data_IF_740077393103
#
_entry.id   IF_740077393103
#
_cell.length_a   1.000
_cell.length_b   1.000
_cell.length_c   1.000
_cell.angle_alpha   90.00
_cell.angle_beta   90.00
_cell.angle_gamma   90.00
#
_symmetry.space_group_name_H-M   'P 1'
#
loop_
_entity.id
_entity.type
_entity.pdbx_description
1 polymer ?
#
# COMPACT_ATOMS: atom_id res chain seq x y z
N UNK A 1 -29.09 42.44 14.83
CA UNK A 1 -27.25 42.14 15.65
C UNK A 1 -27.29 40.83 15.50
N UNK A 2 -26.37 40.15 13.86
CA UNK A 2 -26.13 39.23 14.18
C UNK A 2 -25.07 38.61 15.01
N UNK A 3 -24.90 37.46 15.26
CA UNK A 3 -23.75 37.27 15.59
C UNK A 3 -22.51 36.59 14.45
N UNK A 4 -21.61 37.28 14.88
CA UNK A 4 -20.61 37.18 13.42
C UNK A 4 -20.08 35.85 13.31
N UNK A 5 -20.05 35.09 12.03
CA UNK A 5 -18.80 34.00 11.45
C UNK A 5 -17.75 33.89 12.89
N UNK A 6 -17.93 32.81 13.52
CA UNK A 6 -16.74 32.42 13.86
C UNK A 6 -16.09 31.75 13.11
N UNK A 7 -14.84 32.35 12.34
CA UNK A 7 -14.10 31.30 11.56
C UNK A 7 -13.39 30.34 12.09
N UNK A 8 -13.16 29.43 11.27
CA UNK A 8 -12.52 28.01 11.77
C UNK A 8 -11.58 28.44 12.11
N UNK A 9 -10.90 28.09 13.43
CA UNK A 9 -9.50 28.27 14.59
C UNK A 9 -9.07 27.31 13.53
N UNK A 10 -7.48 27.57 12.48
CA UNK A 10 -6.46 26.85 12.19
C UNK A 10 -6.45 25.69 13.69
N UNK A 11 -6.95 24.73 13.13
CA UNK A 11 -5.98 23.53 14.05
C UNK A 11 -4.93 23.44 13.95
N UNK A 12 -3.90 23.56 14.93
CA UNK A 12 -2.40 23.11 14.96
C UNK A 12 -1.96 21.33 14.12
N UNK A 13 -1.17 21.64 13.33
CA UNK A 13 -1.36 20.63 12.05
C UNK A 13 -0.35 19.66 13.20
N UNK A 14 0.02 19.69 14.60
CA UNK A 14 0.98 18.49 15.39
C UNK A 14 -0.06 17.52 15.84
N UNK A 15 -1.36 17.37 15.61
CA UNK A 15 -2.22 17.49 16.38
C UNK A 15 -2.79 15.30 15.94
N UNK A 16 -2.62 15.23 14.33
CA UNK A 16 -3.33 14.36 14.04
C UNK A 16 -2.65 13.49 13.21
N UNK A 17 -2.39 12.56 13.58
CA UNK A 17 -1.74 11.11 12.39
C UNK A 17 -1.82 11.36 11.32
N UNK A 18 -0.56 11.32 10.17
CA UNK A 18 -0.88 10.84 8.95
C UNK A 18 -1.63 9.62 8.74
N UNK A 19 -2.90 9.71 7.50
CA UNK A 19 -3.38 7.96 7.47
C UNK A 19 -2.41 7.60 6.52
N UNK A 20 -2.06 6.19 7.10
CA UNK A 20 -1.02 5.19 6.69
C UNK A 20 -1.52 4.14 6.07
N UNK A 21 -3.10 4.23 5.96
CA UNK A 21 -4.07 3.21 5.16
C UNK A 21 -5.51 3.56 4.29
N UNK A 22 -4.80 2.69 3.08
CA UNK A 22 -5.46 3.27 2.35
C UNK A 22 -6.92 1.66 2.03
N UNK A 23 -7.75 2.39 2.74
CA UNK A 23 -9.35 0.91 2.51
C UNK A 23 -9.69 0.68 0.94
N UNK A 24 -9.12 1.33 -0.15
CA UNK A 24 -9.42 0.51 -1.17
C UNK A 24 -8.25 -0.04 -2.22
N UNK A 25 -7.11 -0.07 -1.46
CA UNK A 25 -5.85 -0.42 -1.89
C UNK A 25 -5.51 -1.76 -0.57
N UNK A 26 -5.28 -1.50 0.76
CA UNK A 26 -5.10 -2.17 1.86
C UNK A 26 -5.38 -3.65 2.53
N UNK A 27 -6.77 -3.47 2.19
CA UNK A 27 -8.11 -4.41 2.70
C UNK A 27 -7.80 -5.48 1.66
N UNK A 28 -7.55 -6.84 1.80
CA UNK A 28 -7.28 -7.98 0.80
C UNK A 28 -8.47 -8.10 -0.19
N UNK A 29 -8.36 -8.53 -1.23
CA UNK A 29 -9.70 -8.82 -1.55
C UNK A 29 -10.26 -10.50 -1.29
N UNK A 30 -9.69 -11.21 -1.03
CA UNK A 30 -10.43 -12.06 0.30
C UNK A 30 -11.99 -11.55 0.83
N UNK A 31 -11.39 -10.59 1.97
CA UNK A 31 -12.32 -10.04 2.77
C UNK A 31 -13.70 -9.35 1.84
N UNK A 32 -13.20 -8.91 0.47
CA UNK A 32 -14.38 -8.28 -0.51
C UNK A 32 -15.45 -9.73 -0.68
N UNK A 33 -14.11 -10.34 -1.07
CA UNK A 33 -15.72 -11.80 -2.14
C UNK A 33 -15.94 -12.25 -0.94
N UNK A 34 -15.40 -12.71 0.29
CA UNK A 34 -16.29 -13.25 1.42
C UNK A 34 -17.66 -11.91 1.65
N UNK A 35 -17.62 -11.06 1.06
CA UNK A 35 -18.48 -10.30 1.20
C UNK A 35 -20.03 -10.28 -0.14
N UNK A 36 -19.65 -10.31 -0.80
CA UNK A 36 -19.77 -10.54 -2.11
C UNK A 36 -19.65 -9.49 -2.84
N UNK A 37 -18.95 -8.49 -2.76
CA UNK A 37 -18.62 -6.88 -3.38
C UNK A 37 -18.00 -6.84 -4.08
N UNK A 38 -18.77 -6.36 -5.15
CA UNK A 38 -18.04 -6.08 -6.35
C UNK A 38 -16.73 -4.87 -6.80
N UNK A 39 -15.76 -5.19 -6.59
CA UNK A 39 -14.71 -4.04 -6.61
C UNK A 39 -14.69 -3.68 -7.93
N UNK A 40 -15.17 -3.38 -8.85
CA UNK A 40 -14.94 -2.95 -9.91
C UNK A 40 -15.95 -1.74 -10.30
N UNK A 41 -16.65 -1.92 -8.96
CA UNK A 41 -17.74 -0.68 -8.56
C UNK A 41 -16.93 0.24 -7.65
N UNK A 42 -15.39 0.28 -7.27
CA UNK A 42 -15.04 0.53 -6.25
C UNK A 42 -15.08 2.40 -6.36
N UNK A 43 -15.25 3.16 -5.85
CA UNK A 43 -15.31 4.59 -5.86
C UNK A 43 -14.26 5.16 -4.59
N UNK A 44 -12.79 5.64 -4.88
CA UNK A 44 -12.17 6.57 -3.92
C UNK A 44 -12.57 7.91 -3.87
N UNK A 45 -12.61 8.77 -3.06
CA UNK A 45 -12.66 9.98 -2.32
C UNK A 45 -11.90 10.53 -1.65
N UNK A 46 -11.46 11.89 -1.04
CA UNK A 46 -10.52 12.03 -0.39
C UNK A 46 -10.80 13.65 0.56
N UNK A 47 -10.98 13.25 1.15
CA UNK A 47 -11.37 14.78 2.39
C UNK A 47 -10.32 15.24 3.46
N UNK A 48 -9.97 16.62 2.49
CA UNK A 48 -8.85 17.20 3.58
C UNK A 48 -10.28 18.56 4.32
N UNK A 49 -10.03 19.07 5.37
CA UNK A 49 -10.90 19.65 6.33
C UNK A 49 -10.73 19.93 7.49
N UNK A 50 -10.48 21.14 8.23
CA UNK A 50 -9.90 21.85 9.48
C UNK A 50 -8.89 20.64 9.61
N UNK A 51 -8.07 20.61 9.79
CA UNK A 51 -7.14 19.94 9.92
C UNK A 51 -7.35 18.21 10.27
N UNK A 52 -8.58 17.48 9.87
CA UNK A 52 -8.65 16.04 9.67
C UNK A 52 -8.68 15.67 8.00
N UNK A 53 -7.78 14.70 7.88
CA UNK A 53 -8.04 14.17 6.68
C UNK A 53 -8.62 12.61 6.66
N UNK A 54 -8.90 12.39 5.54
CA UNK A 54 -10.22 11.26 5.46
C UNK A 54 -10.18 10.61 3.99
N UNK A 55 -9.81 9.23 3.95
CA UNK A 55 -9.92 8.16 2.56
C UNK A 55 -11.28 7.55 2.68
N UNK A 56 -12.07 7.62 1.97
CA UNK A 56 -13.38 7.25 1.58
C UNK A 56 -13.24 6.57 0.50
N UNK A 57 -13.50 4.83 0.84
CA UNK A 57 -14.18 4.23 -0.12
C UNK A 57 -15.63 3.44 -0.18
N UNK A 58 -16.39 2.90 -1.41
CA UNK A 58 -17.69 3.45 -1.44
C UNK A 58 -17.72 1.84 -2.83
N UNK A 59 -18.33 0.87 -2.51
CA UNK A 59 -18.27 -0.32 -3.27
C UNK A 59 -19.91 -1.13 -3.61
N UNK A 60 -20.08 -1.51 -4.51
CA UNK A 60 -21.91 -1.94 -4.02
C UNK A 60 -21.30 -3.49 -4.49
N UNK A 61 -22.79 -4.15 -4.09
CA UNK A 61 -22.57 -5.04 -3.81
C UNK A 61 -22.86 -6.15 -5.14
N UNK A 62 -22.45 -7.55 -5.33
CA UNK A 62 -22.33 -8.01 -6.51
C UNK A 62 -24.37 -8.64 -6.33
N UNK A 63 -25.02 -8.25 -7.19
CA UNK A 63 -26.20 -8.73 -7.19
C UNK A 63 -26.56 -10.17 -7.35
N UNK A 64 -27.57 -10.67 -6.47
CA UNK A 64 -28.08 -12.22 -6.22
C UNK A 64 -28.55 -12.74 -7.30
N UNK A 65 -28.21 -14.30 -7.62
CA UNK A 65 -29.02 -14.36 -8.80
C UNK A 65 -30.35 -14.95 -8.31
N UNK A 66 -31.44 -14.23 -8.74
CA UNK A 66 -33.09 -14.31 -8.79
C UNK A 66 -33.52 -14.97 -7.75
N UNK A 67 -33.16 -15.27 -6.28
CA UNK A 67 -33.82 -16.03 -5.14
C UNK A 67 -33.36 -15.39 -4.19
N UNK A 68 -33.02 -14.15 -4.01
CA UNK A 68 -32.33 -13.45 -2.71
C UNK A 68 -31.25 -12.89 -1.99
N UNK A 69 -30.70 -12.01 -2.39
CA UNK A 69 -30.18 -11.14 -0.67
C UNK A 69 -30.09 -9.94 -0.89
N UNK A 70 -30.67 -8.84 -0.65
CA UNK A 70 -30.61 -7.56 -0.81
C UNK A 70 -29.00 -6.72 -1.32
N UNK A 71 -29.35 -5.83 -1.80
CA UNK A 71 -28.34 -4.97 -2.63
C UNK A 71 -27.43 -4.24 -1.48
N UNK A 72 -26.85 -3.85 -1.01
CA UNK A 72 -25.61 -2.88 -0.02
C UNK A 72 -25.00 -2.17 -0.71
N UNK A 73 -24.72 -1.22 -0.15
CA UNK A 73 -23.13 -0.65 -0.82
C UNK A 73 -22.69 -0.63 0.69
N UNK A 74 -20.93 -1.19 0.25
CA UNK A 74 -20.10 -0.81 1.48
C UNK A 74 -19.36 0.39 1.75
N UNK A 75 -19.39 0.67 2.54
CA UNK A 75 -18.13 2.21 2.67
C UNK A 75 -17.54 2.01 3.44
N UNK A 76 -16.50 2.05 3.58
CA UNK A 76 -15.32 1.98 4.35
C UNK A 76 -14.36 3.52 4.17
N UNK A 77 -14.08 3.83 5.81
CA UNK A 77 -13.63 5.37 5.89
C UNK A 77 -11.87 5.36 6.58
N UNK A 78 -10.71 5.36 6.02
CA UNK A 78 -10.27 6.10 6.81
C UNK A 78 -9.94 7.25 7.54
N UNK A 79 -9.68 7.92 8.82
CA UNK A 79 -9.63 9.31 9.38
C UNK A 79 -8.61 9.18 10.10
N UNK A 80 -7.82 10.41 10.73
CA UNK A 80 -7.31 10.70 11.35
C UNK A 80 -7.57 11.14 12.59
N UNK A 81 -8.83 10.84 12.63
CA UNK A 81 -9.91 11.58 13.79
C UNK A 81 -9.61 10.19 14.88
N UNK A 82 -9.59 10.77 16.18
CA UNK A 82 -9.90 10.04 17.33
C UNK A 82 -10.93 9.34 17.38
N UNK A 83 -11.24 7.64 18.23
CA UNK A 83 -12.75 7.24 18.68
C UNK A 83 -13.28 8.61 19.67
N UNK A 84 -12.65 9.26 20.33
CA UNK A 84 -13.03 9.90 21.35
C UNK A 84 -14.06 11.47 20.67
N UNK A 85 -13.46 11.76 19.80
CA UNK A 85 -13.55 12.49 18.50
C UNK A 85 -15.04 12.36 18.19
N UNK A 86 -15.16 11.20 17.56
CA UNK A 86 -15.72 10.29 16.62
C UNK A 86 -17.27 9.94 17.86
N UNK A 87 -16.86 9.51 18.76
CA UNK A 87 -18.05 9.39 19.60
C UNK A 87 -19.04 10.98 20.28
N UNK A 88 -17.89 11.78 20.17
CA UNK A 88 -18.63 13.22 20.66
C UNK A 88 -19.32 13.81 19.61
N UNK A 89 -19.40 13.34 18.11
CA UNK A 89 -20.31 14.30 17.25
C UNK A 89 -21.79 13.91 17.53
N UNK A 90 -22.05 12.66 17.80
CA UNK A 90 -23.30 11.59 17.66
C UNK A 90 -23.64 10.98 19.15
N UNK A 91 -23.27 11.31 20.36
CA UNK A 91 -23.19 10.59 21.86
C UNK A 91 -24.45 9.72 21.68
N UNK A 92 -25.53 10.60 21.28
CA UNK A 92 -27.31 9.71 21.29
C UNK A 92 -27.23 8.22 20.72
N UNK A 93 -26.51 8.30 19.72
CA UNK A 93 -26.31 7.05 18.60
C UNK A 93 -25.43 6.19 18.52
N UNK A 94 -24.52 6.58 19.44
CA UNK A 94 -23.10 6.10 19.44
C UNK A 94 -23.05 4.78 20.73
N UNK A 95 -22.70 3.99 20.57
CA UNK A 95 -22.22 2.92 21.44
C UNK A 95 -20.66 2.47 22.05
N UNK A 96 -20.29 2.40 22.95
CA UNK A 96 -18.86 1.70 22.98
C UNK A 96 -18.85 0.41 22.58
N UNK A 97 -17.84 0.03 22.28
CA UNK A 97 -17.72 -1.78 22.58
C UNK A 97 -16.10 -2.33 22.09
N UNK A 98 -16.16 -3.54 22.20
CA UNK A 98 -14.95 -4.39 21.61
C UNK A 98 -15.21 -5.03 20.15
N UNK A 99 -14.16 -4.80 19.10
CA UNK A 99 -13.79 -6.01 18.16
C UNK A 99 -12.50 -6.35 17.97
N UNK A 100 -12.50 -7.37 18.24
CA UNK A 100 -10.72 -8.39 18.57
C UNK A 100 -10.38 -7.54 19.96
N UNK A 101 -11.24 -7.18 20.67
CA UNK A 101 -9.81 -6.84 21.95
C UNK A 101 -9.44 -5.22 21.82
N UNK A 102 -9.84 -4.61 20.38
CA UNK A 102 -9.39 -3.22 20.38
C UNK A 102 -10.96 -2.41 20.55
N UNK A 103 -10.55 -1.18 21.34
CA UNK A 103 -11.60 -0.24 21.42
C UNK A 103 -12.54 0.02 20.43
N UNK A 104 -14.10 0.07 19.88
CA UNK A 104 -14.59 0.51 19.35
C UNK A 104 -15.67 0.78 19.49
N UNK A 105 -16.60 1.85 18.40
CA UNK A 105 -18.36 2.54 18.60
C UNK A 105 -18.85 1.63 17.31
N UNK A 106 -20.28 1.57 17.85
CA UNK A 106 -21.28 0.80 17.04
C UNK A 106 -22.35 2.32 16.95
N UNK A 107 -22.04 2.45 15.40
CA UNK A 107 -23.15 3.92 15.21
C UNK A 107 -24.68 2.92 14.78
N UNK A 108 -25.36 3.90 15.32
CA UNK A 108 -26.63 3.38 14.35
C UNK A 108 -27.65 4.87 13.67
N UNK A 109 -27.46 4.94 12.55
CA UNK A 109 -28.13 6.49 12.00
C UNK A 109 -29.89 6.52 12.32
N UNK A 110 -30.40 7.09 13.09
CA UNK A 110 -32.01 7.19 13.05
C UNK A 110 -32.36 7.51 12.24
N UNK A 111 -31.76 7.95 10.66
CA UNK A 111 -33.04 8.43 9.88
C UNK A 111 -32.45 7.08 8.61
N UNK A 112 -31.43 6.42 9.07
CA UNK A 112 -31.25 4.70 7.96
C UNK A 112 -32.08 3.59 8.72
N UNK A 113 -32.83 3.28 7.94
CA UNK A 113 -33.56 1.46 8.53
C UNK A 113 -32.11 0.76 8.49
N UNK A 114 -31.89 -0.08 9.39
CA UNK A 114 -31.02 -1.56 9.53
C UNK A 114 -29.28 -0.60 9.98
N UNK A 115 -29.22 0.65 9.51
CA UNK A 115 -27.73 0.92 9.81
C UNK A 115 -27.00 0.44 10.64
N UNK A 116 -25.77 -0.21 10.51
CA UNK A 116 -24.48 -0.65 11.09
C UNK A 116 -23.62 -0.28 10.64
N UNK A 117 -22.77 1.04 11.47
CA UNK A 117 -21.28 1.39 11.28
C UNK A 117 -20.54 0.91 12.82
N UNK A 118 -19.51 0.27 12.10
CA UNK A 118 -18.51 -0.07 13.38
C UNK A 118 -17.06 0.86 13.09
N UNK A 119 -16.55 1.71 13.97
CA UNK A 119 -15.78 2.44 14.05
C UNK A 119 -14.64 1.90 15.12
N UNK A 120 -13.52 1.27 14.45
CA UNK A 120 -12.29 0.70 15.32
C UNK A 120 -11.09 2.19 15.35
N UNK A 121 -10.61 2.36 16.45
CA UNK A 121 -8.98 3.18 16.55
C UNK A 121 -8.84 2.38 15.99
N UNK A 122 -7.49 3.10 15.64
CA UNK A 122 -6.06 2.92 14.32
C UNK A 122 -4.81 3.57 14.89
N UNK A 123 -3.35 3.23 14.63
CA UNK A 123 -2.73 4.15 15.13
C UNK A 123 -2.83 5.60 14.41
N UNK A 124 -3.06 5.63 13.05
CA UNK A 124 -3.59 7.19 12.58
C UNK A 124 -4.98 7.86 12.75
N UNK A 125 -5.52 7.20 13.42
CA UNK A 125 -7.41 7.49 14.37
C UNK A 125 -7.91 6.82 14.18
N UNK A 126 -8.73 6.14 13.22
CA UNK A 126 -9.99 5.22 13.01
C UNK A 126 -10.15 4.60 11.81
N UNK A 127 -10.52 3.88 11.77
CA UNK A 127 -11.53 3.26 10.47
C UNK A 127 -12.97 3.14 10.91
N UNK A 128 -13.77 3.69 9.78
CA UNK A 128 -15.36 3.32 9.87
C UNK A 128 -15.51 2.18 9.04
N UNK A 129 -16.13 1.19 9.13
CA UNK A 129 -17.17 0.42 7.97
C UNK A 129 -18.53 0.70 8.53
N UNK A 130 -19.46 0.63 7.44
CA UNK A 130 -20.56 0.93 7.28
C UNK A 130 -21.12 -0.11 5.79
N UNK A 131 -22.30 -1.05 6.52
CA UNK A 131 -22.92 -1.68 4.91
C UNK A 131 -24.45 -0.74 5.01
N UNK A 132 -24.51 -0.14 3.73
CA UNK A 132 -25.97 0.56 3.64
C UNK A 132 -26.91 -0.61 2.55
N UNK A 133 -27.47 -1.26 3.15
CA UNK A 133 -28.87 -1.80 2.61
C UNK A 133 -29.55 -0.94 1.95
N UNK A 134 -30.00 -1.33 0.81
CA UNK A 134 -30.76 -0.94 -0.41
C UNK A 134 -32.11 -0.89 -0.55
N UNK A 135 -32.39 -2.66 0.25
CA UNK A 135 -34.08 -2.81 -0.05
C UNK A 135 -34.98 -2.21 0.44
N UNK A 136 -35.67 -1.87 -0.32
CA UNK A 136 -37.41 -1.40 -0.34
C UNK A 136 -38.15 -1.80 1.24
N UNK A 137 -37.67 -2.99 1.08
CA UNK A 137 -38.93 -3.92 2.46
C UNK A 137 -37.71 -4.75 3.84
N UNK A 138 -37.66 -3.09 4.12
CA UNK A 138 -36.94 -4.32 5.75
C UNK A 138 -37.48 -3.80 7.03
N UNK A 139 -37.66 -5.01 6.96
CA UNK A 139 -38.22 -4.70 8.59
C UNK A 139 -37.43 -4.79 9.40
N UNK A 140 -37.62 -4.13 11.00
CA UNK A 140 -36.56 -3.81 11.70
C UNK A 140 -36.02 -4.73 12.12
N UNK A 141 -34.60 -5.09 12.08
CA UNK A 141 -33.91 -6.30 12.46
C UNK A 141 -33.49 -5.52 13.81
N UNK A 142 -33.30 -6.87 14.89
CA UNK A 142 -32.57 -6.44 16.16
C UNK A 142 -30.89 -5.48 16.06
N UNK A 143 -30.77 -4.88 17.02
CA UNK A 143 -29.14 -4.69 17.04
C UNK A 143 -28.08 -4.83 16.54
N UNK A 144 -27.64 -6.69 17.22
CA UNK A 144 -26.82 -7.61 16.60
C UNK A 144 -27.07 -7.93 15.10
N UNK A 145 -28.62 -8.32 14.74
CA UNK A 145 -28.72 -8.88 13.59
C UNK A 145 -28.72 -7.76 12.34
N UNK A 146 -28.48 -6.72 12.65
CA UNK A 146 -28.19 -5.29 11.31
C UNK A 146 -26.45 -5.48 11.78
N UNK A 147 -25.68 -5.47 12.44
CA UNK A 147 -24.09 -5.21 12.85
C UNK A 147 -23.74 -6.42 12.47
N UNK A 148 -24.32 -7.98 12.70
CA UNK A 148 -23.88 -9.21 11.96
C UNK A 148 -22.82 -8.96 10.89
N UNK A 149 -23.09 -8.42 9.75
CA UNK A 149 -22.13 -8.53 8.79
C UNK A 149 -21.33 -7.27 8.62
N UNK A 150 -21.86 -6.23 9.35
CA UNK A 150 -20.31 -5.52 9.09
C UNK A 150 -19.37 -5.94 10.57
N UNK A 151 -19.87 -6.51 11.65
CA UNK A 151 -18.96 -7.23 12.36
C UNK A 151 -18.13 -8.45 11.98
N UNK A 152 -18.22 -9.29 11.03
CA UNK A 152 -17.63 -10.21 10.41
C UNK A 152 -16.87 -9.21 9.15
N UNK A 153 -17.28 -8.70 8.79
CA UNK A 153 -15.88 -7.73 8.14
C UNK A 153 -14.87 -7.00 8.47
N UNK A 154 -15.38 -6.72 9.72
CA UNK A 154 -14.30 -6.13 10.49
C UNK A 154 -12.96 -6.91 11.34
N UNK A 155 -13.95 -7.85 11.43
CA UNK A 155 -13.02 -9.27 12.02
C UNK A 155 -12.03 -9.93 11.50
N UNK A 156 -12.08 -10.00 9.99
CA UNK A 156 -11.74 -9.97 8.60
C UNK A 156 -10.33 -9.17 8.07
N UNK A 157 -10.50 -8.23 8.59
CA UNK A 157 -10.03 -6.85 8.00
C UNK A 157 -9.10 -6.13 9.30
N UNK A 158 -9.29 -7.28 10.12
CA UNK A 158 -8.66 -6.25 11.38
C UNK A 158 -7.24 -6.59 11.56
N UNK A 159 -6.50 -7.33 10.96
CA UNK A 159 -5.09 -7.93 10.29
C UNK A 159 -4.59 -7.06 9.46
N UNK A 160 -4.96 -6.27 8.50
CA UNK A 160 -5.04 -5.61 7.15
C UNK A 160 -4.80 -4.11 7.95
N UNK A 161 -5.56 -3.95 8.80
CA UNK A 161 -5.78 -2.13 9.09
C UNK A 161 -4.91 -1.60 9.86
N UNK A 162 -4.16 -2.52 10.90
CA UNK A 162 -2.49 -2.73 11.80
C UNK A 162 -1.85 -2.65 11.15
N UNK A 163 -1.27 -3.21 9.88
CA UNK A 163 0.01 -3.10 9.53
C UNK A 163 0.36 -1.73 9.04
N UNK A 164 1.67 -1.43 9.95
CA UNK A 164 2.23 -1.15 9.57
C UNK A 164 3.51 -1.11 10.75
N UNK A 165 4.28 -1.55 10.68
CA UNK A 165 5.60 -1.16 12.50
C UNK A 165 5.23 -2.08 13.78
N UNK A 166 5.84 -3.16 13.43
CA UNK A 166 6.94 -3.86 14.63
C UNK A 166 8.30 -3.92 13.90
N UNK A 167 8.52 -2.23 13.17
CA UNK A 167 10.28 -2.08 13.02
C UNK A 167 10.58 -1.28 14.55
N UNK A 168 9.88 -1.56 15.28
CA UNK A 168 10.62 -0.61 16.94
C UNK A 168 11.25 -1.39 18.07
N UNK A 169 10.64 -2.46 17.90
CA UNK A 169 10.50 -3.58 19.50
C UNK A 169 10.49 -4.95 19.38
N UNK A 170 11.49 -5.19 18.06
CA UNK A 170 12.17 -6.59 17.96
C UNK A 170 13.20 -6.39 17.64
N UNK A 171 13.89 -6.04 18.52
CA UNK A 171 15.50 -6.42 19.01
C UNK A 171 15.46 -7.36 19.36
N UNK A 172 15.55 -8.78 18.87
CA UNK A 172 16.18 -10.22 19.18
C UNK A 172 15.23 -11.21 19.33
N UNK A 173 14.94 -11.15 18.51
CA UNK A 173 14.56 -12.73 17.98
C UNK A 173 14.22 -13.10 16.08
N UNK A 174 15.28 -13.57 15.80
CA UNK A 174 15.06 -13.74 14.30
C UNK A 174 14.39 -15.08 14.54
N UNK A 175 13.25 -14.62 14.06
CA UNK A 175 12.08 -16.16 13.73
C UNK A 175 12.29 -16.10 11.63
N UNK A 176 13.31 -17.03 11.50
CA UNK A 176 13.97 -16.97 9.68
C UNK A 176 12.48 -18.35 9.59
N UNK A 177 11.40 -17.16 9.18
CA UNK A 177 10.31 -17.86 8.05
C UNK A 177 10.56 -17.76 6.96
N UNK A 178 11.16 -18.37 6.19
CA UNK A 178 11.56 -18.67 4.86
C UNK A 178 10.28 -18.54 3.98
N UNK A 179 10.00 -18.14 3.25
CA UNK A 179 9.51 -17.45 2.59
C UNK A 179 9.55 -18.68 1.48
N UNK A 180 8.43 -19.30 0.44
CA UNK A 180 8.79 -20.07 -0.17
C UNK A 180 8.80 -19.24 -1.71
N UNK A 181 10.20 -18.92 -2.27
CA UNK A 181 10.31 -18.68 -3.54
C UNK A 181 8.83 -18.28 -4.37
N UNK A 182 9.27 -17.33 -5.16
CA UNK A 182 7.77 -17.05 -5.94
C UNK A 182 7.83 -17.63 -7.14
N UNK A 183 9.42 -17.70 -8.13
CA UNK A 183 9.72 -18.85 -9.21
C UNK A 183 10.84 -19.85 -8.42
N UNK A 184 10.62 -21.03 -9.09
CA UNK A 184 12.27 -21.52 -8.76
C UNK A 184 12.25 -22.42 -9.97
N UNK A 185 13.34 -22.53 -10.56
CA UNK A 185 13.82 -23.00 -11.63
C UNK A 185 14.51 -24.72 -11.52
N UNK A 186 15.00 -25.24 -12.44
CA UNK A 186 15.41 -26.65 -12.33
C UNK A 186 16.82 -26.78 -12.28
N UNK A 187 17.59 -25.49 -11.99
CA UNK A 187 19.05 -25.64 -11.64
C UNK A 187 19.58 -25.45 -10.42
N UNK A 188 20.84 -26.02 -10.00
CA UNK A 188 21.68 -25.88 -8.99
C UNK A 188 21.92 -24.56 -7.60
N UNK A 189 21.49 -23.36 -8.54
CA UNK A 189 21.64 -22.14 -8.08
C UNK A 189 20.42 -21.74 -6.87
N UNK A 190 21.05 -21.47 -5.96
CA UNK A 190 20.08 -20.47 -5.04
C UNK A 190 18.93 -20.09 -5.15
N UNK A 191 18.25 -20.31 -4.08
CA UNK A 191 16.96 -19.80 -4.52
C UNK A 191 16.77 -18.21 -4.48
N UNK A 192 15.79 -17.11 -5.17
CA UNK A 192 15.72 -16.29 -4.74
C UNK A 192 14.48 -15.70 -3.99
N UNK A 193 15.62 -15.30 -2.74
CA UNK A 193 14.85 -15.27 -1.61
C UNK A 193 14.65 -13.37 -1.10
N UNK A 194 14.94 -12.84 -2.13
CA UNK A 194 14.38 -11.33 -2.11
C UNK A 194 13.25 -11.29 -3.20
N UNK A 195 11.92 -11.01 -3.11
CA UNK A 195 10.98 -10.56 -4.28
C UNK A 195 10.76 -8.99 -4.49
N UNK A 196 11.77 -8.38 -4.66
CA UNK A 196 11.41 -7.10 -5.37
C UNK A 196 9.60 -6.26 -4.84
N UNK A 197 8.74 -7.59 -5.47
CA UNK A 197 7.28 -6.66 -5.08
C UNK A 197 7.18 -6.88 -4.20
N UNK A 198 7.02 -7.64 -3.25
CA UNK A 198 6.99 -7.43 -1.73
C UNK A 198 8.16 -6.85 -0.96
N UNK A 199 9.58 -6.89 -1.14
CA UNK A 199 10.27 -6.57 -0.20
C UNK A 199 10.79 -5.53 -0.43
N UNK A 200 10.43 -4.40 -1.35
CA UNK A 200 11.15 -2.88 -1.52
C UNK A 200 9.77 -2.51 -0.94
N UNK A 201 9.87 -1.66 -0.17
CA UNK A 201 8.71 -0.93 0.53
C UNK A 201 8.59 0.21 -0.31
N UNK A 202 6.95 0.26 -0.33
CA UNK A 202 6.27 1.53 -1.15
C UNK A 202 6.63 2.90 -0.59
N UNK A 203 6.76 3.28 0.36
CA UNK A 203 7.12 4.31 0.87
C UNK A 203 8.40 5.03 0.75
N UNK A 204 9.12 3.87 0.19
CA UNK A 204 10.69 4.54 -0.12
C UNK A 204 10.67 5.03 -1.42
N UNK A 205 9.55 4.40 -2.24
CA UNK A 205 9.30 4.62 -3.72
C UNK A 205 8.50 5.97 -3.79
N UNK A 206 7.27 6.02 -3.09
CA UNK A 206 6.47 6.97 -2.91
C UNK A 206 7.29 8.51 -2.81
N UNK A 207 7.84 8.02 -1.70
CA UNK A 207 9.10 9.63 -1.39
C UNK A 207 9.54 10.03 -2.28
N UNK A 208 10.08 9.03 -3.79
CA UNK A 208 10.77 9.22 -4.45
C UNK A 208 10.07 9.54 -5.70
N UNK A 209 8.45 9.67 -5.34
CA UNK A 209 7.38 10.58 -6.67
C UNK A 209 7.08 8.79 -7.55
N UNK A 210 7.15 7.82 -7.20
CA UNK A 210 6.58 6.34 -7.91
C UNK A 210 4.94 6.32 -7.50
N UNK A 211 4.43 6.29 -8.47
CA UNK A 211 3.23 5.55 -8.46
C UNK A 211 2.58 3.86 -8.02
N UNK A 212 2.28 3.70 -7.20
CA UNK A 212 1.59 2.35 -6.86
C UNK A 212 1.05 1.82 -7.45
N UNK A 213 -0.10 2.45 -8.37
CA UNK A 213 -1.35 1.94 -8.99
C UNK A 213 0.15 1.60 -10.42
N UNK A 214 0.72 2.24 -10.75
CA UNK A 214 1.84 1.69 -12.26
C UNK A 214 2.79 0.38 -11.65
N UNK A 215 2.56 -0.51 -10.66
CA UNK A 215 3.40 -1.48 -10.38
C UNK A 215 3.20 -2.77 -11.55
N UNK A 216 4.33 -3.15 -11.85
CA UNK A 216 4.19 -4.14 -12.82
C UNK A 216 5.43 -5.45 -12.57
N UNK A 217 4.38 -6.06 -12.58
CA UNK A 217 5.18 -7.45 -12.32
C UNK A 217 5.42 -8.38 -13.15
N UNK A 218 6.56 -9.19 -13.69
CA UNK A 218 7.35 -10.02 -14.75
C UNK A 218 8.23 -10.75 -13.59
N UNK A 219 7.74 -12.01 -14.08
CA UNK A 219 8.40 -13.29 -13.72
C UNK A 219 9.31 -14.11 -15.18
N UNK A 220 10.57 -14.05 -15.17
CA UNK A 220 11.11 -14.84 -16.10
C UNK A 220 11.63 -16.05 -15.92
N UNK A 221 11.46 -17.08 -15.74
CA UNK A 221 12.35 -18.05 -15.71
C UNK A 221 12.67 -18.72 -16.94
N UNK A 222 14.07 -18.67 -17.19
CA UNK A 222 14.74 -18.78 -18.19
C UNK A 222 15.72 -20.27 -18.40
N UNK A 223 15.18 -21.54 -17.45
CA UNK A 223 15.55 -22.67 -17.48
C UNK A 223 16.51 -22.95 -16.60
N UNK A 224 17.82 -21.92 -16.62
CA UNK A 224 19.31 -22.20 -16.31
C UNK A 224 19.27 -21.24 -15.41
N UNK A 225 18.68 -20.24 -15.43
CA UNK A 225 18.65 -18.90 -14.19
C UNK A 225 17.30 -18.66 -14.57
N UNK A 226 16.59 -17.95 -12.83
CA UNK A 226 15.46 -17.30 -12.99
C UNK A 226 15.68 -15.64 -12.83
N UNK A 227 14.61 -15.03 -12.84
CA UNK A 227 14.41 -13.39 -12.98
C UNK A 227 13.21 -13.28 -12.11
N UNK A 228 13.10 -12.48 -11.15
CA UNK A 228 11.68 -11.96 -10.71
C UNK A 228 11.85 -10.05 -10.76
N UNK A 229 10.86 -10.05 -11.38
CA UNK A 229 10.92 -8.11 -11.34
C UNK A 229 9.81 -7.21 -10.95
N UNK A 230 10.14 -6.05 -10.48
CA UNK A 230 8.93 -5.35 -10.40
C UNK A 230 9.57 -3.94 -10.93
N UNK A 231 8.41 -3.12 -11.49
CA UNK A 231 8.62 -1.97 -11.59
C UNK A 231 7.15 -1.30 -11.14
N UNK A 232 8.22 0.37 -11.40
CA UNK A 232 6.76 1.57 -10.93
C UNK A 232 7.85 2.68 -12.27
N UNK A 233 6.33 3.54 -12.67
CA UNK A 233 6.44 4.76 -13.01
C UNK A 233 6.39 6.19 -12.68
N UNK A 234 6.51 7.08 -12.43
CA UNK A 234 6.34 8.19 -11.68
C UNK A 234 5.00 8.43 -11.92
N UNK A 235 4.16 9.69 -11.12
CA UNK A 235 3.27 9.86 -11.09
C UNK A 235 3.10 10.65 -13.11
N UNK A 236 2.24 10.40 -13.71
CA UNK A 236 1.92 11.37 -14.96
C UNK A 236 0.88 12.22 -14.02
N UNK A 237 2.49 13.63 -14.42
CA UNK A 237 2.14 14.85 -14.07
C UNK A 237 1.32 15.55 -15.24
N UNK A 238 0.21 16.18 -14.89
CA UNK A 238 -0.91 16.60 -15.47
C UNK A 238 0.24 18.21 -15.83
N UNK A 239 -0.27 18.72 -16.98
CA UNK A 239 -0.53 19.58 -18.08
C UNK A 239 0.54 20.79 -17.69
N UNK A 240 1.95 20.30 -17.51
CA UNK A 240 3.13 21.05 -17.67
C UNK A 240 4.71 20.08 -17.83
N UNK A 241 5.31 20.51 -19.15
CA UNK A 241 5.80 19.45 -19.86
C UNK A 241 7.19 19.22 -18.51
N UNK A 242 7.10 18.11 -18.03
CA UNK A 242 8.11 17.18 -17.37
C UNK A 242 8.66 16.26 -17.56
N UNK A 243 9.62 15.82 -17.50
CA UNK A 243 10.63 14.21 -17.30
C UNK A 243 9.33 13.02 -16.22
N UNK A 244 9.28 12.17 -17.24
CA UNK A 244 8.90 10.81 -16.55
C UNK A 244 10.00 9.78 -16.09
N UNK A 245 9.95 9.08 -15.02
CA UNK A 245 10.95 8.16 -14.90
C UNK A 245 9.96 6.32 -14.68
N UNK A 246 10.60 5.53 -14.90
CA UNK A 246 10.47 3.97 -14.50
C UNK A 246 11.72 3.61 -13.33
N UNK A 247 11.32 3.26 -12.57
CA UNK A 247 12.76 2.11 -11.99
C UNK A 247 11.90 0.74 -11.54
N UNK A 248 12.97 -0.36 -11.99
CA UNK A 248 13.24 -1.55 -12.25
C UNK A 248 13.90 -2.12 -11.47
N UNK A 249 13.23 -3.44 -10.09
CA UNK A 249 14.08 -4.15 -9.07
C UNK A 249 14.06 -5.45 -9.95
N UNK A 250 15.09 -5.78 -10.14
CA UNK A 250 15.09 -7.35 -10.72
C UNK A 250 16.43 -8.53 -9.95
N UNK A 251 16.07 -9.01 -9.25
CA UNK A 251 16.68 -10.08 -8.72
C UNK A 251 16.79 -11.60 -9.19
N UNK A 252 17.84 -11.80 -9.29
CA UNK A 252 18.13 -13.41 -10.28
C UNK A 252 19.67 -14.19 -9.69
N UNK A 253 19.47 -15.60 -9.57
CA UNK A 253 19.97 -16.16 -9.40
C UNK A 253 21.45 -16.40 -10.12
N UNK A 254 21.78 -15.63 -11.49
CA UNK A 254 23.03 -15.23 -11.47
C UNK A 254 23.96 -15.00 -10.80
N UNK A 255 25.46 -15.54 -10.62
CA UNK A 255 26.22 -14.90 -9.81
C UNK A 255 26.98 -13.17 -10.44
N UNK A 256 27.28 -12.70 -9.36
CA UNK A 256 27.95 -11.09 -9.43
C UNK A 256 29.39 -11.45 -10.76
N UNK A 257 29.80 -12.58 -10.22
CA UNK A 257 30.69 -13.08 -11.04
C UNK A 257 30.85 -13.29 -12.89
N UNK A 258 29.86 -14.01 -12.51
CA UNK A 258 28.92 -14.07 -14.04
C UNK A 258 28.93 -13.16 -14.56
N UNK A 259 27.83 -12.37 -13.77
CA UNK A 259 27.05 -11.21 -14.19
C UNK A 259 28.31 -9.97 -14.80
N UNK A 260 29.06 -9.61 -13.87
CA UNK A 260 30.14 -9.04 -13.94
C UNK A 260 31.01 -9.37 -15.69
N UNK A 261 31.38 -10.94 -15.25
CA UNK A 261 32.11 -11.71 -16.53
C UNK A 261 31.10 -11.10 -17.98
N UNK A 262 30.02 -11.17 -17.84
CA UNK A 262 29.37 -10.49 -19.20
C UNK A 262 29.35 -9.52 -19.64
N UNK A 263 29.34 -8.42 -18.40
CA UNK A 263 28.87 -6.93 -18.58
C UNK A 263 30.20 -6.37 -18.46
N UNK A 264 31.04 -7.14 -18.33
CA UNK A 264 32.64 -6.40 -18.17
C UNK A 264 33.10 -4.81 -18.24
N UNK A 265 32.80 -4.70 -19.74
CA UNK A 265 33.33 -3.61 -20.60
C UNK A 265 32.23 -2.39 -20.52
N UNK A 266 31.26 -2.75 -20.14
CA UNK A 266 29.80 -1.20 -19.90
C UNK A 266 29.39 -1.27 -18.18
N UNK A 267 30.66 -2.11 -17.41
CA UNK A 267 30.09 -1.96 -15.69
C UNK A 267 31.52 -1.20 -15.00
N UNK A 268 31.26 -0.41 -14.15
CA UNK A 268 32.44 -0.21 -13.03
C UNK A 268 31.98 -0.47 -11.57
N UNK A 269 32.87 -0.97 -11.13
CA UNK A 269 32.85 -1.45 -9.87
C UNK A 269 32.77 -0.44 -8.68
N UNK A 270 31.80 -0.80 -8.01
CA UNK A 270 31.65 0.48 -7.27
C UNK A 270 31.24 -0.29 -5.60
N UNK A 271 31.09 0.49 -4.53
CA UNK A 271 30.25 -0.66 -3.53
C UNK A 271 29.49 0.86 -3.13
N UNK A 272 28.09 -0.25 -2.54
CA UNK A 272 27.07 0.54 -1.96
C UNK A 272 26.80 -0.28 -0.60
N UNK A 273 26.92 1.22 0.69
CA UNK A 273 26.91 0.69 2.09
C UNK A 273 28.51 -0.31 2.05
N UNK A 274 28.28 -1.05 2.50
CA UNK A 274 29.56 -2.12 2.65
C UNK A 274 29.45 -3.38 1.73
N UNK A 275 28.29 -3.45 0.50
CA UNK A 275 28.17 -4.55 -0.56
C UNK A 275 28.72 -3.80 -1.75
N UNK A 276 29.56 -5.39 -2.39
CA UNK A 276 30.10 -5.40 -3.83
C UNK A 276 28.71 -4.91 -4.77
N UNK A 277 29.26 -3.91 -5.76
CA UNK A 277 28.02 -3.94 -6.57
C UNK A 277 28.81 -3.08 -8.04
N UNK A 278 27.99 -3.12 -9.21
CA UNK A 278 28.54 -2.64 -10.40
C UNK A 278 27.49 -1.56 -10.56
N UNK A 279 28.34 -0.46 -10.93
CA UNK A 279 27.30 0.49 -11.95
C UNK A 279 27.20 0.31 -13.16
N UNK A 280 26.52 0.90 -14.07
CA UNK A 280 25.99 0.74 -15.38
C UNK A 280 25.05 1.69 -16.03
N UNK A 281 25.95 2.88 -16.87
CA UNK A 281 24.53 3.67 -17.31
C UNK A 281 25.08 4.14 -18.81
N UNK A 282 24.14 4.25 -19.23
CA UNK A 282 24.14 4.55 -20.72
C UNK A 282 23.42 6.33 -20.98
N UNK A 283 22.87 7.20 -21.74
CA UNK A 283 22.16 8.33 -22.05
C UNK A 283 21.22 8.53 -21.27
N UNK A 284 20.05 7.65 -21.08
CA UNK A 284 18.91 7.48 -20.38
C UNK A 284 18.66 6.64 -19.27
N UNK A 285 19.66 5.32 -19.37
CA UNK A 285 19.48 4.67 -17.71
C UNK A 285 20.63 4.60 -17.13
N UNK A 286 20.11 4.32 -15.63
CA UNK A 286 21.58 4.10 -14.59
C UNK A 286 20.98 2.65 -14.06
N UNK A 287 21.96 1.90 -14.41
CA UNK A 287 21.66 0.57 -13.07
C UNK A 287 22.62 0.36 -11.98
N UNK A 288 22.17 -0.23 -10.75
CA UNK A 288 23.65 -0.52 -9.66
C UNK A 288 23.11 -2.18 -9.83
N UNK A 289 24.28 -3.03 -9.99
CA UNK A 289 23.74 -4.24 -9.51
C UNK A 289 24.44 -4.67 -8.64
N UNK A 290 23.68 -5.45 -7.52
CA UNK A 290 24.37 -5.61 -6.08
C UNK A 290 24.17 -7.29 -5.87
N UNK A 291 25.76 -7.63 -5.48
CA UNK A 291 25.98 -8.70 -5.06
C UNK A 291 25.38 -9.19 -3.66
N UNK A 292 24.65 -10.83 -4.03
CA UNK A 292 23.45 -11.05 -2.62
C UNK A 292 23.68 -12.29 -2.79
N UNK A 293 23.40 -13.08 -2.08
CA UNK A 293 23.68 -14.77 -1.12
C UNK A 293 23.03 -15.16 -1.94
N UNK A 294 21.49 -14.86 -2.80
CA UNK A 294 20.98 -15.31 -3.94
C UNK A 294 21.77 -15.20 -5.60
N UNK A 295 21.87 -14.11 -5.36
CA UNK A 295 22.31 -13.64 -7.08
C UNK A 295 23.35 -12.30 -7.12
N UNK A 296 21.99 -11.88 -7.89
CA UNK A 296 21.95 -10.42 -7.97
C UNK A 296 20.92 -9.78 -7.78
N UNK A 297 20.74 -8.31 -7.38
CA UNK A 297 19.64 -7.13 -7.82
C UNK A 297 20.11 -6.61 -8.32
N UNK A 298 19.81 -6.29 -9.46
CA UNK A 298 19.58 -5.28 -10.35
C UNK A 298 18.17 -3.97 -9.97
N UNK A 299 18.85 -2.88 -9.73
CA UNK A 299 17.74 -1.52 -9.74
C UNK A 299 18.30 -0.62 -11.23
N UNK A 300 17.66 -0.60 -11.47
CA UNK A 300 17.66 0.21 -12.78
C UNK A 300 16.85 1.87 -12.82
N UNK A 301 17.27 2.88 -13.37
CA UNK A 301 16.69 3.99 -12.93
C UNK A 301 16.29 4.47 -15.27
N UNK A 302 15.16 4.30 -15.41
CA UNK A 302 15.25 4.57 -16.78
C UNK A 302 14.69 6.50 -16.81
N UNK A 303 14.59 7.06 -17.41
CA UNK A 303 14.44 8.86 -17.54
C UNK A 303 13.99 8.40 -19.29
N UNK A 304 12.64 9.35 -18.88
CA UNK A 304 11.93 9.57 -20.32
C UNK A 304 12.06 11.06 -20.52
N UNK A 305 13.15 11.68 -21.22
CA UNK A 305 13.04 13.04 -21.36
C UNK A 305 11.68 13.64 -21.75
N UNK A 306 11.34 15.05 -21.67
CA UNK A 306 10.45 15.64 -22.37
C UNK A 306 10.67 16.06 -23.87
N UNK A 307 12.16 16.40 -23.72
CA UNK A 307 12.60 17.70 -25.00
C UNK A 307 14.00 16.76 -25.74
N UNK A 308 14.13 16.07 -25.49
CA UNK A 308 15.46 14.85 -25.92
C UNK A 308 16.64 15.49 -25.70
N UNK A 309 16.64 16.26 -24.18
CA UNK A 309 17.77 17.02 -23.29
C UNK A 309 18.21 15.99 -22.81
N UNK A 310 19.83 15.21 -23.41
CA UNK A 310 20.23 14.88 -21.96
C UNK A 310 20.65 15.06 -20.70
N UNK A 311 20.23 14.44 -19.29
CA UNK A 311 20.44 15.15 -18.61
C UNK A 311 21.83 14.95 -18.31
N UNK A 312 22.58 15.66 -17.45
CA UNK A 312 23.86 15.79 -17.00
C UNK A 312 24.35 14.61 -16.39
N UNK A 313 25.84 13.45 -17.05
CA UNK A 313 26.24 12.22 -16.38
C UNK A 313 26.35 12.54 -14.53
N UNK A 314 26.58 13.42 -14.11
CA UNK A 314 26.72 13.43 -12.79
C UNK A 314 25.38 13.33 -11.81
N UNK A 315 24.85 13.79 -12.88
CA UNK A 315 22.92 13.68 -11.77
C UNK A 315 22.34 12.64 -12.02
N UNK A 316 22.33 11.74 -13.33
CA UNK A 316 21.91 10.52 -14.08
C UNK A 316 21.70 9.57 -12.65
N UNK A 317 22.60 9.00 -12.04
CA UNK A 317 22.15 7.76 -11.24
C UNK A 317 22.17 8.61 -10.16
N UNK A 318 22.77 9.91 -9.66
CA UNK A 318 22.39 10.18 -8.04
C UNK A 318 21.09 9.75 -7.39
N UNK A 319 19.64 9.51 -7.63
CA UNK A 319 18.53 9.17 -7.29
C UNK A 319 18.50 8.06 -7.01
N UNK A 320 19.09 7.21 -8.25
CA UNK A 320 19.49 5.82 -7.33
C UNK A 320 20.07 5.06 -6.73
N UNK A 321 21.00 5.92 -6.37
CA UNK A 321 22.63 5.72 -5.50
C UNK A 321 21.52 5.59 -4.61
N UNK A 322 21.14 6.60 -3.57
CA UNK A 322 19.67 6.83 -2.61
C UNK A 322 19.04 5.56 -2.18
N UNK A 323 18.28 5.77 -3.37
CA UNK A 323 17.24 4.79 -3.16
C UNK A 323 17.82 2.88 -2.83
N UNK A 324 19.41 3.27 -3.53
CA UNK A 324 19.84 1.69 -3.56
C UNK A 324 20.40 1.20 -1.88
N UNK A 325 21.60 2.41 -1.64
CA UNK A 325 21.71 2.76 0.15
C UNK A 325 20.11 1.82 0.46
N UNK A 326 19.10 2.39 0.67
CA UNK A 326 18.06 2.48 1.50
C UNK A 326 17.28 0.98 1.42
N UNK A 327 17.54 0.51 -0.34
CA UNK A 327 17.19 -1.06 -0.49
C UNK A 327 17.90 -2.11 0.21
N UNK A 328 19.57 -1.96 -0.12
CA UNK A 328 20.22 -2.85 0.38
C UNK A 328 20.43 -3.20 1.97
N UNK A 329 19.45 -2.57 2.69
CA UNK A 329 19.58 -2.72 4.39
C UNK A 329 18.66 -4.20 4.36
N UNK A 330 18.05 -4.36 3.13
CA UNK A 330 16.48 -4.94 3.29
C UNK A 330 16.78 -6.49 2.62
N UNK A 331 17.92 -6.30 1.75
CA UNK A 331 18.49 -7.99 1.16
C UNK A 331 19.28 -8.69 2.13
N UNK A 332 19.04 -10.20 2.23
CA UNK A 332 19.90 -10.75 2.80
C UNK A 332 19.16 -10.97 4.09
N UNK A 333 17.96 -10.61 4.78
CA UNK A 333 17.72 -10.74 5.98
C UNK A 333 17.08 -11.69 6.08
#
# INVERSE_FOLDING_TARGET
MFPTNDTPKAVDPEVHAQITFDPCADIPEEAFRAERVDLSTGQKSEHTSGGYTSILCTFDSIPPDSNDTGWFDLYLLASNRTLDEAYKRDPENTTETTVSGRPALVKFDPNVTNSCEISMSTRFGLISIKHHNLTREMQPMTDDARCSRTRSFVERIEDSVDREVDAGRIMMEVATTVRTPRVVDDSERPDITFDPCLDVPMEILLERGFDDRSKDLTDLPFGTYTFISCSWKSFAQTTDHKDSYAITFLAGNVSYEEYLERDRDISTEITINSRRALLQHDRNDCAIILDTKFGVLVSSWLHFPYDNEPIPSEKQCAPLFSLVQDIETLVDL
#
